data_IF_547040753078
#
_entry.id   IF_547040753078
#
_cell.length_a   1.000
_cell.length_b   1.000
_cell.length_c   1.000
_cell.angle_alpha   90.00
_cell.angle_beta   90.00
_cell.angle_gamma   90.00
#
_symmetry.space_group_name_H-M   'P 1'
#
loop_
_entity.id
_entity.type
_entity.pdbx_description
1 polymer ?
#
# COMPACT_ATOMS: atom_id res chain seq x y z
N UNK A 1 -2.83 -32.56 3.98
CA UNK A 1 -2.75 -31.60 3.29
C UNK A 1 -2.06 -30.41 4.09
N UNK A 2 -0.83 -29.89 3.93
CA UNK A 2 -0.12 -29.18 4.68
C UNK A 2 -0.57 -28.12 4.05
N UNK A 3 -1.64 -27.22 4.65
CA UNK A 3 -1.45 -25.66 3.83
C UNK A 3 -0.02 -25.32 3.99
N UNK A 4 0.19 -24.71 3.04
CA UNK A 4 1.10 -23.61 2.50
C UNK A 4 0.62 -22.45 3.13
N UNK A 5 1.13 -21.76 3.98
CA UNK A 5 0.85 -20.68 4.68
C UNK A 5 1.75 -19.63 3.72
N UNK A 6 1.12 -19.05 3.38
CA UNK A 6 1.71 -17.37 2.55
C UNK A 6 2.35 -17.32 3.49
N UNK A 7 3.26 -17.22 4.00
CA UNK A 7 4.73 -16.48 5.17
C UNK A 7 5.53 -15.55 4.22
N UNK A 8 5.13 -14.75 2.98
CA UNK A 8 5.91 -13.94 2.32
C UNK A 8 6.45 -12.82 2.26
N UNK A 9 5.41 -12.39 3.23
CA UNK A 9 5.84 -11.15 3.82
C UNK A 9 5.69 -11.20 5.39
N UNK A 10 4.92 -12.06 5.80
CA UNK A 10 4.68 -11.75 7.75
C UNK A 10 5.85 -12.65 8.32
N UNK A 11 6.46 -12.37 9.46
CA UNK A 11 6.85 -13.31 10.34
C UNK A 11 6.14 -14.11 11.02
N UNK A 12 6.27 -15.33 11.01
CA UNK A 12 5.83 -16.50 11.19
C UNK A 12 5.17 -16.88 12.89
N UNK A 13 4.11 -16.99 13.88
CA UNK A 13 4.38 -16.74 14.83
C UNK A 13 5.46 -17.52 15.52
N UNK A 14 5.77 -18.75 15.14
CA UNK A 14 6.77 -19.79 15.86
C UNK A 14 7.77 -19.00 15.66
N UNK A 15 8.32 -18.42 14.40
CA UNK A 15 9.83 -17.50 14.20
C UNK A 15 9.86 -16.25 15.42
N UNK A 16 8.88 -15.78 15.84
CA UNK A 16 8.53 -14.59 16.84
C UNK A 16 8.65 -15.34 18.31
N UNK A 17 8.66 -15.95 18.22
CA UNK A 17 8.23 -16.97 19.94
C UNK A 17 9.49 -16.73 20.45
N UNK A 18 10.53 -17.15 19.75
CA UNK A 18 11.91 -17.33 20.35
C UNK A 18 12.55 -15.70 20.39
N UNK A 19 12.43 -14.78 19.44
CA UNK A 19 12.93 -13.58 19.55
C UNK A 19 12.83 -12.87 20.55
N UNK A 20 13.55 -11.70 21.22
CA UNK A 20 13.59 -11.00 21.77
C UNK A 20 12.64 -9.74 21.08
N UNK A 21 12.10 -8.68 21.96
CA UNK A 21 11.13 -7.75 21.64
C UNK A 21 11.40 -6.61 21.21
N UNK A 22 12.94 -6.81 20.81
CA UNK A 22 13.64 -5.60 20.11
C UNK A 22 13.46 -5.85 18.46
N UNK A 23 14.04 -7.38 18.35
CA UNK A 23 14.08 -8.55 17.53
C UNK A 23 12.90 -8.39 16.68
N UNK A 24 11.72 -8.33 17.53
CA UNK A 24 10.73 -8.77 17.07
C UNK A 24 9.86 -6.90 15.64
N UNK A 25 10.26 -5.98 16.92
CA UNK A 25 10.45 -4.94 15.97
C UNK A 25 10.92 -4.43 14.59
N UNK A 26 11.92 -5.02 15.00
CA UNK A 26 13.11 -4.65 13.29
C UNK A 26 12.66 -5.55 12.62
N UNK A 27 11.98 -7.25 12.79
CA UNK A 27 11.34 -8.24 11.82
C UNK A 27 10.06 -7.40 11.78
N UNK A 28 9.29 -6.61 12.42
CA UNK A 28 7.83 -6.17 11.95
C UNK A 28 8.05 -5.03 10.87
N UNK A 29 9.05 -4.58 11.18
CA UNK A 29 9.59 -2.81 10.38
C UNK A 29 9.38 -2.87 8.98
N UNK A 30 9.82 -3.60 8.20
CA UNK A 30 10.06 -3.72 7.02
C UNK A 30 8.32 -3.83 6.53
N UNK A 31 7.47 -4.94 6.84
CA UNK A 31 5.96 -5.64 6.57
C UNK A 31 5.11 -4.01 7.15
N UNK A 32 5.36 -3.78 8.30
CA UNK A 32 4.39 -2.51 8.39
C UNK A 32 4.77 -1.37 8.22
N UNK A 33 6.28 -0.89 7.53
CA UNK A 33 6.85 0.35 7.73
C UNK A 33 6.15 1.45 6.50
N UNK A 34 5.53 0.76 5.47
CA UNK A 34 5.11 2.18 4.63
C UNK A 34 3.56 2.84 5.29
N UNK A 35 2.82 1.47 6.20
CA UNK A 35 1.17 2.21 6.43
C UNK A 35 1.96 3.39 7.80
N UNK A 36 2.67 2.75 8.51
CA UNK A 36 3.59 3.54 9.73
C UNK A 36 3.74 4.88 9.01
N UNK A 37 4.90 4.91 8.18
CA UNK A 37 5.52 5.87 7.63
C UNK A 37 3.90 7.08 7.25
N UNK A 38 3.33 6.59 6.86
CA UNK A 38 2.40 7.07 6.61
C UNK A 38 1.07 7.83 7.21
N UNK A 39 0.77 7.42 8.29
CA UNK A 39 0.51 7.65 9.83
C UNK A 39 1.57 8.77 10.38
N UNK A 40 2.55 8.55 10.35
CA UNK A 40 3.86 9.63 10.95
C UNK A 40 4.02 10.81 10.10
N UNK A 41 3.71 10.99 8.80
CA UNK A 41 3.71 11.81 7.88
C UNK A 41 2.33 12.87 8.14
N UNK A 42 1.48 11.97 8.32
CA UNK A 42 -0.10 12.63 8.78
C UNK A 42 -0.16 13.26 9.76
N UNK A 43 0.51 12.76 10.93
CA UNK A 43 0.65 13.54 12.55
C UNK A 43 1.52 14.95 11.68
N UNK A 44 2.68 14.44 11.60
CA UNK A 44 4.16 15.29 11.33
C UNK A 44 3.30 16.61 10.34
N UNK A 45 2.44 16.31 9.09
CA UNK A 45 2.29 17.23 8.40
C UNK A 45 1.05 18.11 9.16
N UNK A 46 -0.05 17.26 9.90
CA UNK A 46 -0.76 18.16 10.55
C UNK A 46 -0.38 18.92 11.85
N UNK A 47 0.76 18.62 12.41
CA UNK A 47 1.26 19.71 13.61
C UNK A 47 2.45 20.70 12.66
N UNK A 48 2.51 20.80 11.81
CA UNK A 48 2.94 21.75 10.94
C UNK A 48 2.44 22.87 10.11
N UNK A 49 1.50 21.98 9.28
CA UNK A 49 -0.01 22.82 8.63
C UNK A 49 -1.10 22.64 9.14
N UNK A 50 -1.20 22.86 10.12
CA UNK A 50 -2.86 22.46 10.80
C UNK A 50 -4.19 23.28 10.18
N UNK A 51 -3.87 24.45 9.43
CA UNK A 51 -4.67 25.10 8.83
C UNK A 51 -5.33 25.10 7.33
N UNK A 52 -4.17 23.90 7.05
CA UNK A 52 -4.59 23.86 5.08
C UNK A 52 -3.88 22.21 5.14
N UNK A 53 -3.75 21.57 6.02
CA UNK A 53 -2.87 20.18 5.79
C UNK A 53 -4.47 19.21 6.31
N UNK A 54 -4.57 19.21 7.75
CA UNK A 54 -6.40 18.06 8.29
C UNK A 54 -6.89 18.94 7.87
N UNK A 55 -7.67 19.65 6.61
CA UNK A 55 -8.85 19.97 5.93
C UNK A 55 -9.36 18.97 5.46
N UNK A 56 -10.76 18.80 4.85
CA UNK A 56 -11.32 18.33 4.33
C UNK A 56 -11.43 18.12 2.57
N UNK A 57 -11.05 19.49 2.46
CA UNK A 57 -10.57 19.45 1.30
C UNK A 57 -9.08 18.66 0.90
N UNK A 58 -8.36 18.80 1.84
CA UNK A 58 -7.25 18.71 1.31
C UNK A 58 -6.83 16.67 1.18
N UNK A 59 -7.68 16.48 2.78
CA UNK A 59 -8.01 15.09 2.16
C UNK A 59 -9.02 14.50 1.23
N UNK A 60 -9.78 14.94 0.57
CA UNK A 60 -10.77 14.99 -0.25
C UNK A 60 -9.77 14.53 -1.47
N UNK A 61 -9.06 16.04 -1.72
CA UNK A 61 -8.09 16.22 -2.73
C UNK A 61 -6.65 14.53 -3.14
N UNK A 62 -6.33 14.67 -1.73
CA UNK A 62 -5.22 13.37 -1.14
C UNK A 62 -5.95 12.38 -2.13
N UNK A 63 -7.64 11.32 -1.48
CA UNK A 63 -8.05 10.46 -1.75
C UNK A 63 -8.55 10.37 -2.76
N UNK A 64 -8.58 11.62 -3.72
CA UNK A 64 -9.55 11.54 -5.32
C UNK A 64 -8.66 11.32 -6.33
N UNK A 65 -7.12 11.88 -5.88
CA UNK A 65 -5.52 11.59 -7.11
C UNK A 65 -5.25 9.82 -6.55
N UNK A 66 -6.09 9.02 -5.81
CA UNK A 66 -4.97 7.81 -5.58
C UNK A 66 -6.78 6.96 -6.04
N UNK A 67 -7.91 7.40 -6.11
CA UNK A 67 -9.01 6.64 -6.73
C UNK A 67 -8.48 5.76 -8.02
N UNK A 68 -8.63 6.08 -9.14
CA UNK A 68 -7.79 5.69 -10.20
C UNK A 68 -7.02 3.87 -9.59
N UNK A 69 -6.10 4.51 -8.96
CA UNK A 69 -4.97 3.24 -8.90
C UNK A 69 -5.81 2.36 -7.88
N UNK A 70 -6.64 2.60 -6.64
CA UNK A 70 -7.20 1.88 -5.60
C UNK A 70 -8.22 1.36 -6.65
N UNK A 71 -8.93 1.59 -7.44
CA UNK A 71 -10.32 1.32 -8.28
C UNK A 71 -9.88 -0.51 -9.25
N UNK A 72 -8.54 0.20 -9.47
CA UNK A 72 -7.91 -0.80 -10.76
C UNK A 72 -7.21 -1.91 -9.99
N UNK A 73 -7.15 -1.97 -8.31
CA UNK A 73 -6.53 -3.02 -7.48
C UNK A 73 -7.79 -3.67 -6.87
N UNK A 74 -8.59 -2.81 -6.73
CA UNK A 74 -10.08 -3.68 -6.22
C UNK A 74 -10.21 -4.47 -7.28
N UNK A 75 -10.48 -4.06 -8.48
CA UNK A 75 -10.68 -4.83 -9.54
C UNK A 75 -9.84 -5.94 -9.86
N UNK A 76 -8.52 -5.45 -9.99
CA UNK A 76 -7.02 -6.95 -9.91
C UNK A 76 -7.35 -7.86 -8.62
N UNK A 77 -8.22 -7.49 -7.55
CA UNK A 77 -8.02 -8.84 -6.47
C UNK A 77 -9.44 -9.68 -7.13
N UNK A 78 -10.19 -9.48 -7.57
CA UNK A 78 -11.21 -10.63 -8.27
C UNK A 78 -10.52 -11.76 -8.74
N UNK A 79 -9.67 -11.62 -9.49
CA UNK A 79 -8.73 -12.57 -10.13
C UNK A 79 -7.94 -13.48 -9.44
N UNK A 80 -7.21 -12.29 -8.87
CA UNK A 80 -6.57 -13.10 -7.89
C UNK A 80 -7.04 -13.88 -6.52
N UNK A 81 -8.16 -13.85 -6.36
CA UNK A 81 -8.75 -14.57 -5.39
C UNK A 81 -9.00 -15.94 -6.26
N UNK A 82 -9.57 -15.94 -7.47
CA UNK A 82 -10.04 -17.04 -8.61
C UNK A 82 -8.66 -17.81 -8.34
N UNK A 83 -7.43 -17.76 -8.08
CA UNK A 83 -6.27 -18.34 -8.20
C UNK A 83 -4.91 -18.16 -9.32
N UNK A 84 -5.92 -16.82 -10.43
CA UNK A 84 -4.97 -16.11 -11.40
C UNK A 84 -4.29 -15.21 -11.13
N UNK A 85 -3.23 -15.07 -10.61
CA UNK A 85 -2.70 -13.85 -10.07
C UNK A 85 -1.49 -13.57 -11.14
N UNK A 86 -1.69 -12.27 -11.95
CA UNK A 86 -1.60 -11.83 -12.90
C UNK A 86 -0.98 -10.57 -12.82
N UNK A 87 0.56 -10.50 -12.53
CA UNK A 87 1.25 -9.34 -12.22
C UNK A 87 1.38 -8.42 -13.73
N UNK A 88 1.33 -8.66 -14.76
CA UNK A 88 1.38 -7.68 -15.87
C UNK A 88 -0.16 -6.77 -15.69
N UNK A 89 -1.14 -7.04 -15.12
CA UNK A 89 -2.35 -5.87 -14.75
C UNK A 89 -1.74 -4.51 -14.20
N UNK A 90 -0.90 -4.47 -13.47
CA UNK A 90 0.08 -3.31 -12.71
C UNK A 90 1.17 -2.50 -13.60
N UNK A 91 1.93 -3.59 -14.31
CA UNK A 91 2.40 -3.00 -15.24
C UNK A 91 1.42 -2.21 -16.46
N UNK A 92 0.51 -3.14 -17.33
CA UNK A 92 -0.63 -2.40 -18.23
C UNK A 92 -1.53 -1.13 -17.67
N UNK A 93 -1.91 -1.40 -16.85
CA UNK A 93 -2.14 -0.08 -16.06
C UNK A 93 -1.27 1.37 -15.55
N UNK A 94 0.08 1.20 -14.94
CA UNK A 94 0.61 1.93 -15.23
C UNK A 94 1.53 2.90 -16.54
N UNK A 95 1.32 1.62 -17.39
CA UNK A 95 2.03 2.17 -18.70
C UNK A 95 1.07 2.78 -20.08
N UNK A 96 -0.41 2.43 -19.69
CA UNK A 96 -1.72 3.05 -20.03
C UNK A 96 -1.87 4.48 -19.44
N UNK A 97 -1.87 4.27 -18.23
CA UNK A 97 -1.74 5.95 -17.50
C UNK A 97 -0.39 6.78 -18.16
N UNK A 98 0.90 6.71 -18.36
CA UNK A 98 1.40 7.69 -18.30
C UNK A 98 1.19 8.05 -19.78
N UNK A 99 1.18 6.76 -20.54
CA UNK A 99 1.14 7.31 -22.24
C UNK A 99 -0.32 7.80 -22.69
N UNK A 100 -1.35 8.06 -21.75
CA UNK A 100 -2.56 9.05 -22.07
C UNK A 100 -2.39 10.28 -21.21
N UNK A 101 -1.33 10.76 -20.16
CA UNK A 101 -1.53 11.87 -19.82
C UNK A 101 -0.11 12.31 -20.93
N UNK A 102 0.87 11.46 -21.42
CA UNK A 102 1.93 11.90 -22.62
C UNK A 102 0.72 12.35 -23.52
N UNK A 103 0.13 11.71 -24.23
CA UNK A 103 -0.59 12.45 -25.59
C UNK A 103 -1.92 13.12 -24.84
N UNK A 104 -2.09 13.42 -23.46
CA UNK A 104 -3.11 14.69 -23.51
C UNK A 104 -2.24 15.94 -23.89
N UNK A 105 -0.65 15.88 -23.11
CA UNK A 105 -0.06 16.83 -22.99
C UNK A 105 0.48 17.49 -24.35
N UNK A 106 1.03 16.56 -25.50
CA UNK A 106 1.19 17.08 -26.73
C UNK A 106 0.13 17.36 -27.60
#
# INVERSE_FOLDING_TARGET
>A
MQSIKSNALEPTRSEMAGLSTGQRIIRLLPVYGLPILTVALIIFFSLLLPQTFPTYLNFRSILADKAIVALLSLAATIPMMAGRIDLTVGFGIVMWHILAIGLIVK
#
